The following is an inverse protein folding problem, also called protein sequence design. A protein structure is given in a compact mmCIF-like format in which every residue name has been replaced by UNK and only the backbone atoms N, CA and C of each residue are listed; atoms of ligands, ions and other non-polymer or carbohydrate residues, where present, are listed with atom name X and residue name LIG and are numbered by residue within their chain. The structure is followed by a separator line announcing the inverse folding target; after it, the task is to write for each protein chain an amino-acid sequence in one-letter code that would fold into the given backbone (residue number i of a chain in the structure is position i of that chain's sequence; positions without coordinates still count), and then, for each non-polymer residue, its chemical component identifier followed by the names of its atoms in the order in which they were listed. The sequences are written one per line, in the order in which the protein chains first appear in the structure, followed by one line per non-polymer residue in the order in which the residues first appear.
data_IF_423876542146
#
_entry.id   IF_423876542146
#
_cell.length_a   1.000
_cell.length_b   1.000
_cell.length_c   1.000
_cell.angle_alpha   90.00
_cell.angle_beta   90.00
_cell.angle_gamma   90.00
#
_symmetry.space_group_name_H-M   'P 1'
#
loop_
_entity.id
_entity.type
_entity.pdbx_description
1 polymer ?
#
# COMPACT_ATOMS: atom_id res chain seq x y z
N UNK A 1 -9.97 -37.72 2.27
CA UNK A 1 -10.01 -39.03 2.10
C UNK A 1 -9.59 -39.60 0.77
N UNK A 2 -9.11 -40.97 0.79
CA UNK A 2 -8.80 -41.14 -0.23
C UNK A 2 -7.22 -41.26 -0.80
N UNK A 3 -6.35 -41.13 -0.36
CA UNK A 3 -5.15 -42.43 -0.24
C UNK A 3 -6.29 -43.62 -1.31
N UNK A 4 -5.38 -43.56 -2.78
CA UNK A 4 -4.40 -44.91 -2.73
C UNK A 4 -4.28 -45.10 -4.47
N UNK A 5 -2.92 -45.58 -4.24
CA UNK A 5 -1.50 -46.64 -5.47
C UNK A 5 -1.74 -45.12 -7.00
N UNK A 6 -0.70 -44.92 -7.40
CA UNK A 6 -0.01 -45.77 -8.05
C UNK A 6 1.63 -44.98 -7.02
N UNK A 7 2.30 -45.65 -6.22
CA UNK A 7 3.71 -45.94 -6.41
C UNK A 7 4.18 -46.89 -7.79
N UNK A 8 5.61 -46.73 -8.00
CA UNK A 8 6.16 -47.25 -9.18
C UNK A 8 5.90 -46.26 -10.71
N UNK A 9 6.87 -46.13 -11.24
CA UNK A 9 7.45 -46.56 -11.85
C UNK A 9 8.63 -45.15 -12.08
N UNK A 10 10.48 -46.24 -11.71
CA UNK A 10 11.13 -45.16 -11.88
C UNK A 10 11.73 -45.51 -13.25
N UNK A 11 11.61 -44.16 -14.39
CA UNK A 11 12.89 -44.18 -15.43
C UNK A 11 12.85 -42.73 -15.79
N UNK A 12 13.95 -41.98 -14.58
CA UNK A 12 14.64 -41.48 -15.69
C UNK A 12 14.39 -41.17 -17.61
N UNK A 13 14.51 -39.79 -16.84
CA UNK A 13 14.80 -38.56 -18.37
C UNK A 13 14.40 -37.20 -18.02
N UNK A 14 15.85 -36.26 -18.28
CA UNK A 14 15.97 -35.15 -18.11
C UNK A 14 15.13 -34.22 -19.00
N UNK A 15 14.04 -33.70 -18.27
CA UNK A 15 13.36 -32.62 -18.98
C UNK A 15 13.26 -31.56 -17.74
N UNK A 16 13.66 -30.60 -18.21
CA UNK A 16 13.53 -29.22 -17.88
C UNK A 16 12.11 -28.34 -17.66
N UNK A 17 11.46 -29.01 -16.92
CA UNK A 17 10.18 -28.53 -16.05
C UNK A 17 10.28 -27.18 -15.28
N UNK A 18 10.21 -26.22 -16.13
CA UNK A 18 10.42 -24.66 -14.95
C UNK A 18 9.27 -24.31 -13.86
N UNK A 19 9.78 -24.20 -12.35
CA UNK A 19 8.77 -24.29 -11.58
C UNK A 19 8.30 -23.11 -11.84
N UNK A 20 6.88 -23.25 -12.47
CA UNK A 20 6.28 -21.90 -12.57
C UNK A 20 5.68 -21.96 -11.39
N UNK A 21 6.16 -21.12 -10.53
CA UNK A 21 5.71 -20.18 -9.38
C UNK A 21 4.26 -19.56 -9.80
N UNK A 22 3.20 -20.38 -10.21
CA UNK A 22 2.06 -19.35 -10.13
C UNK A 22 1.78 -18.44 -8.58
N UNK A 23 2.18 -17.25 -9.35
CA UNK A 23 2.04 -16.32 -8.50
C UNK A 23 0.64 -15.59 -8.22
N UNK A 24 -0.07 -16.89 -7.66
CA UNK A 24 -1.85 -16.63 -6.96
C UNK A 24 -1.27 -15.77 -5.46
N UNK A 25 -1.90 -14.55 -5.80
CA UNK A 25 -1.70 -13.76 -5.00
C UNK A 25 -1.81 -11.98 -4.66
N UNK A 26 -3.59 -11.81 -5.36
CA UNK A 26 -3.90 -10.76 -5.74
C UNK A 26 -4.47 -10.06 -4.40
N UNK A 27 -3.37 -9.89 -3.45
CA UNK A 27 -4.00 -8.49 -2.37
C UNK A 27 -3.29 -7.87 -2.02
N UNK A 28 -3.51 -6.34 -2.34
CA UNK A 28 -2.69 -5.52 -2.60
C UNK A 28 -1.17 -5.34 -1.01
N UNK A 29 -0.34 -5.54 -1.26
CA UNK A 29 1.31 -5.38 -0.89
C UNK A 29 1.42 -4.44 -1.30
N UNK A 30 1.83 -2.79 -0.29
CA UNK A 30 2.49 -2.18 -0.84
C UNK A 30 3.89 -2.64 -0.45
N UNK A 31 4.69 -2.32 -1.47
CA UNK A 31 6.18 -2.97 -1.85
C UNK A 31 7.04 -1.61 -1.11
N UNK A 32 7.81 -2.22 -0.73
CA UNK A 32 9.45 -1.67 -0.38
C UNK A 32 9.62 -1.48 -1.89
N UNK A 33 10.36 0.17 -1.85
CA UNK A 33 10.81 0.56 -3.15
C UNK A 33 9.42 1.16 -3.97
N UNK A 34 8.30 0.92 -3.60
CA UNK A 34 7.09 1.49 -4.36
C UNK A 34 6.82 2.73 -4.15
N UNK A 35 6.39 3.96 -5.36
CA UNK A 35 6.32 5.21 -5.45
C UNK A 35 4.73 5.75 -4.75
N UNK A 36 4.86 6.29 -3.29
CA UNK A 36 3.66 7.05 -3.19
C UNK A 36 3.82 8.11 -3.03
N UNK A 37 2.47 8.70 -2.83
CA UNK A 37 2.37 10.34 -2.68
C UNK A 37 2.20 10.79 -1.40
N UNK A 38 2.89 11.22 -0.35
CA UNK A 38 2.67 11.31 0.76
C UNK A 38 3.00 13.16 1.49
N UNK A 39 1.91 13.60 2.51
CA UNK A 39 2.43 14.54 2.74
C UNK A 39 3.77 15.36 2.98
N UNK A 40 3.97 15.73 2.24
CA UNK A 40 5.61 17.10 2.23
C UNK A 40 5.85 17.79 3.62
N UNK A 41 5.01 18.39 4.74
CA UNK A 41 4.59 19.72 5.35
C UNK A 41 5.39 19.14 6.52
N UNK A 42 6.43 17.99 6.48
CA UNK A 42 7.26 17.83 7.57
C UNK A 42 6.65 17.45 8.96
N UNK A 43 7.10 17.83 10.64
CA UNK A 43 6.52 17.34 11.66
C UNK A 43 6.04 18.12 11.62
N UNK A 44 5.66 19.44 11.49
CA UNK A 44 4.64 20.01 11.28
C UNK A 44 3.13 19.88 11.65
N UNK A 45 2.96 18.68 10.47
CA UNK A 45 2.05 18.45 9.64
C UNK A 45 1.14 17.06 10.34
N UNK A 46 0.37 16.94 11.47
CA UNK A 46 -0.38 15.88 12.15
C UNK A 46 -1.22 14.87 10.92
N UNK A 47 -1.17 15.51 9.33
CA UNK A 47 -2.43 15.00 8.95
C UNK A 47 -1.68 13.38 8.20
N UNK A 48 -0.34 13.40 8.16
CA UNK A 48 0.20 11.95 7.95
C UNK A 48 -1.20 10.86 6.81
N UNK A 49 -1.28 12.47 5.54
CA UNK A 49 -1.81 12.09 4.49
C UNK A 49 -0.76 10.83 3.60
N UNK A 50 -1.30 10.09 2.75
CA UNK A 50 -0.67 9.45 2.14
C UNK A 50 -1.89 8.92 0.70
N UNK A 51 -1.34 8.22 -0.53
CA UNK A 51 -1.89 8.17 -1.49
C UNK A 51 -1.42 7.51 -2.61
N UNK A 52 -1.94 6.85 -3.64
CA UNK A 52 -1.24 6.26 -4.56
C UNK A 52 -1.06 7.07 -5.75
N UNK A 53 -1.85 8.28 -5.69
CA UNK A 53 -2.21 9.47 -7.04
C UNK A 53 -1.54 11.04 -6.41
N UNK A 54 -1.13 11.59 -6.97
CA UNK A 54 -0.83 12.90 -7.29
C UNK A 54 -2.23 13.44 -6.65
N UNK A 55 -2.41 14.69 -6.04
CA UNK A 55 -3.50 15.79 -5.45
C UNK A 55 -2.72 16.02 -4.60
N UNK A 56 -3.99 16.85 -4.19
CA UNK A 56 -3.49 17.79 -2.44
C UNK A 56 -4.04 16.76 -1.38
N UNK A 57 -2.70 17.19 -0.34
CA UNK A 57 -3.15 16.86 0.62
C UNK A 57 -4.15 17.23 2.09
N UNK A 58 -4.96 16.80 2.56
CA UNK A 58 -5.55 17.03 3.17
C UNK A 58 -5.81 18.36 4.47
N UNK A 59 -4.02 18.78 3.96
CA UNK A 59 -3.73 20.10 4.84
C UNK A 59 -3.50 21.41 3.54
N UNK A 60 -3.90 21.08 2.48
CA UNK A 60 -4.29 21.90 1.17
C UNK A 60 -2.93 22.06 0.07
N UNK A 61 -1.83 21.75 0.60
CA UNK A 61 -0.27 21.27 0.37
C UNK A 61 -0.36 20.18 -0.95
N UNK A 62 0.40 20.25 -2.02
CA UNK A 62 0.87 19.02 -3.11
C UNK A 62 1.22 18.63 -2.67
N UNK A 63 0.80 16.65 -2.18
CA UNK A 63 1.42 15.57 -2.15
C UNK A 63 2.77 15.51 -2.73
N UNK A 64 3.54 15.27 -2.39
CA UNK A 64 4.89 14.64 -2.53
C UNK A 64 5.24 13.59 -2.56
N UNK A 65 5.85 12.57 -4.07
CA UNK A 65 6.17 11.48 -4.65
C UNK A 65 7.53 11.43 -3.76
N UNK A 66 7.15 9.93 -3.03
CA UNK A 66 8.27 9.11 -2.11
C UNK A 66 8.53 7.96 -2.48
N UNK A 67 9.22 7.49 -2.45
CA UNK A 67 9.69 5.96 -2.20
C UNK A 67 9.83 5.13 -0.86
N UNK A 68 9.05 4.14 -0.54
CA UNK A 68 8.46 3.45 0.66
C UNK A 68 9.73 2.84 0.85
N UNK A 69 10.44 2.95 1.80
CA UNK A 69 12.28 2.33 2.13
C UNK A 69 11.84 1.44 3.51
N UNK A 70 10.61 1.14 4.21
CA UNK A 70 10.56 0.28 5.35
C UNK A 70 8.93 0.40 5.46
N UNK A 71 8.51 -1.37 5.63
CA UNK A 71 7.15 -1.32 5.90
C UNK A 71 7.02 -2.24 7.14
N UNK A 72 6.39 -1.70 8.50
CA UNK A 72 6.53 -2.14 9.61
C UNK A 72 4.75 -2.35 10.16
N UNK A 73 4.54 -3.07 11.24
CA UNK A 73 3.38 -3.63 11.85
C UNK A 73 2.45 -2.25 11.91
N UNK A 74 1.44 -1.40 10.75
CA UNK A 74 1.12 -0.42 11.37
C UNK A 74 1.27 1.28 10.99
N UNK A 75 2.77 0.90 10.13
CA UNK A 75 3.40 2.11 10.20
C UNK A 75 4.52 1.88 8.31
N UNK A 76 4.41 2.83 7.63
CA UNK A 76 5.00 2.52 6.74
C UNK A 76 6.21 3.79 6.93
N UNK A 77 7.63 3.36 6.25
CA UNK A 77 8.47 4.73 6.39
C UNK A 77 8.59 4.62 4.74
N UNK A 78 8.92 6.02 4.64
CA UNK A 78 9.18 6.42 3.46
C UNK A 78 10.29 7.75 3.64
N UNK A 79 10.77 7.66 2.33
CA UNK A 79 12.07 8.52 2.24
C UNK A 79 11.58 9.90 1.67
N UNK A 80 11.47 11.79 2.38
CA UNK A 80 11.31 12.70 1.94
C UNK A 80 12.47 13.32 2.12
N UNK A 81 12.76 13.36 0.53
CA UNK A 81 14.08 14.85 0.71
C UNK A 81 15.21 14.22 1.82
N UNK A 82 15.43 13.05 1.73
CA UNK A 82 16.11 12.22 2.51
C UNK A 82 16.50 11.63 3.58
N UNK A 83 15.13 12.15 4.23
CA UNK A 83 14.86 11.77 5.80
C UNK A 83 13.95 10.98 5.89
N UNK A 84 14.42 9.89 6.61
CA UNK A 84 12.96 8.82 6.81
C UNK A 84 12.13 9.29 7.67
N UNK A 85 10.75 9.25 7.35
CA UNK A 85 9.59 9.22 7.74
C UNK A 85 8.58 8.00 8.27
N UNK A 86 8.23 7.90 8.98
CA UNK A 86 6.94 7.09 9.46
C UNK A 86 5.79 7.80 9.43
N UNK A 87 4.72 6.85 8.67
CA UNK A 87 3.16 7.62 8.75
C UNK A 87 2.83 5.86 8.96
N UNK A 88 1.31 6.62 9.45
CA UNK A 88 0.84 5.21 9.58
C UNK A 88 -0.26 4.36 9.07
N UNK A 89 0.31 3.53 8.46
CA UNK A 89 -0.61 2.48 7.39
C UNK A 89 -1.94 2.86 7.49
N UNK A 90 -2.95 3.20 8.53
CA UNK A 90 -4.01 3.50 8.80
C UNK A 90 -4.61 4.63 9.16
N UNK A 91 -5.14 4.94 8.09
CA UNK A 91 -5.42 6.47 8.38
C UNK A 91 -7.10 6.30 9.31
N UNK A 92 -7.46 7.52 10.05
CA UNK A 92 -8.53 7.66 10.59
C UNK A 92 -9.69 8.19 9.57
N UNK A 93 -9.23 8.45 8.07
CA UNK A 93 -10.27 8.77 7.14
C UNK A 93 -9.54 8.70 5.94
N UNK A 94 -10.54 8.09 5.20
CA UNK A 94 -10.18 6.99 3.90
C UNK A 94 -11.07 7.45 2.92
N UNK A 95 -10.55 7.19 1.38
CA UNK A 95 -11.37 7.71 0.44
C UNK A 95 -12.59 6.16 0.27
N UNK A 96 -13.57 6.77 -0.07
CA UNK A 96 -14.84 6.34 0.17
C UNK A 96 -15.26 6.05 -1.48
N UNK A 97 -14.66 6.67 -2.60
CA UNK A 97 -15.32 6.78 -3.75
C UNK A 97 -15.48 5.47 -4.34
N UNK A 98 -15.64 4.22 -3.94
CA UNK A 98 -15.84 3.30 -4.45
C UNK A 98 -15.09 2.85 -5.47
N UNK A 99 -15.33 1.09 -6.08
CA UNK A 99 -14.70 0.59 -7.06
C UNK A 99 -14.43 1.45 -8.56
N UNK A 100 -14.02 2.28 -8.42
CA UNK A 100 -13.42 3.50 -9.50
C UNK A 100 -12.67 4.44 -9.32
N UNK A 101 -11.83 4.27 -7.89
CA UNK A 101 -10.67 5.34 -7.33
C UNK A 101 -9.89 4.29 -7.09
N UNK A 102 -8.54 4.39 -7.81
CA UNK A 102 -7.50 4.13 -6.94
C UNK A 102 -6.79 4.90 -6.21
N UNK A 103 -7.33 6.01 -5.88
CA UNK A 103 -6.19 7.06 -5.23
C UNK A 103 -5.91 6.64 -4.06
N UNK A 104 -7.10 5.55 -3.29
CA UNK A 104 -6.22 5.20 -1.61
C UNK A 104 -6.57 6.15 -0.74
N UNK A 105 -6.41 7.34 -0.83
CA UNK A 105 -6.04 8.58 0.18
C UNK A 105 -6.34 7.65 1.63
N UNK A 106 -5.56 7.75 2.82
CA UNK A 106 -5.92 7.77 3.85
C UNK A 106 -5.07 9.21 4.52
N UNK A 107 -6.20 9.55 5.72
CA UNK A 107 -5.11 10.57 5.88
C UNK A 107 -5.88 10.12 7.98
N UNK A 108 -4.99 11.08 8.41
CA UNK A 108 -5.17 10.85 10.00
C UNK A 108 -6.18 12.26 10.24
N UNK A 109 -5.96 13.01 9.34
CA UNK A 109 -7.27 14.20 9.50
C UNK A 109 -8.39 14.52 8.89
N UNK A 110 -9.30 15.11 8.88
CA UNK A 110 -10.46 15.36 8.15
C UNK A 110 -10.07 16.35 6.76
N UNK A 111 -10.67 16.24 6.54
CA UNK A 111 -10.24 16.72 4.26
C UNK A 111 -10.74 16.40 3.52
N UNK A 112 -10.32 16.18 2.38
CA UNK A 112 -10.43 16.21 0.87
C UNK A 112 -8.88 15.12 0.20
N UNK A 113 -9.68 13.89 -0.45
CA UNK A 113 -9.03 12.72 -0.79
C UNK A 113 -8.01 13.84 -1.99
N UNK A 114 -6.55 13.00 -2.43
CA UNK A 114 -6.28 13.52 -3.42
C UNK A 114 -6.68 13.49 -4.78
N UNK A 115 -8.11 12.92 -5.21
CA UNK A 115 -9.64 13.31 -6.27
C UNK A 115 -10.32 14.19 -5.92
N UNK A 116 -9.75 15.32 -5.06
CA UNK A 116 -11.17 16.17 -4.32
C UNK A 116 -12.20 15.90 -3.80
N UNK A 117 -12.62 14.79 -3.58
CA UNK A 117 -13.93 14.11 -3.12
C UNK A 117 -13.66 14.15 -1.58
N UNK A 118 -14.65 14.28 -0.34
CA UNK A 118 -14.26 14.48 1.17
C UNK A 118 -13.90 12.73 1.11
N UNK A 119 -12.93 12.80 2.18
CA UNK A 119 -12.85 11.83 2.65
C UNK A 119 -13.49 11.13 3.82
N UNK A 120 -13.96 9.52 4.30
CA UNK A 120 -14.89 8.81 4.92
C UNK A 120 -14.24 8.99 6.09
N UNK A 121 -14.95 9.06 7.39
CA UNK A 121 -14.46 8.32 9.23
C UNK A 121 -14.41 7.13 8.68
N UNK A 122 -13.10 6.25 8.63
CA UNK A 122 -13.17 5.04 8.39
C UNK A 122 -12.11 4.87 10.01
N UNK A 123 -12.53 4.71 11.03
CA UNK A 123 -11.72 4.44 12.52
C UNK A 123 -10.74 3.17 11.94
N UNK A 124 -9.81 3.58 11.78
CA UNK A 124 -8.56 2.67 11.90
C UNK A 124 -8.79 1.39 12.46
N UNK A 125 -9.06 0.42 12.51
CA UNK A 125 -9.81 -0.99 12.71
C UNK A 125 -7.77 -1.48 13.18
N UNK A 126 -7.35 -0.91 14.85
CA UNK A 126 -5.85 -1.24 15.17
C UNK A 126 -5.56 -2.83 14.59
#
# INVERSE_FOLDING_TARGET
MRCSAVAFVMALSVGLAGFACAGGGAKSAIKVGEQMYVCGCGEKCPCDSMAHKAGKCTCGKDLVKVQVVRVEEGTTVVSVDGRERSFKSAGKFACACGSGCDCGTIAQSKGKCSCGRPLKDVKAKP
#
